data_IF_623818807489
#
_entry.id   IF_623818807489
#
_cell.length_a   1.000
_cell.length_b   1.000
_cell.length_c   1.000
_cell.angle_alpha   90.00
_cell.angle_beta   90.00
_cell.angle_gamma   90.00
#
_symmetry.space_group_name_H-M   'P 1'
#
loop_
_entity.id
_entity.type
_entity.pdbx_description
1 polymer ?
#
# COMPACT_ATOMS: atom_id res chain seq x y z
N UNK A 1 7.14 0.97 20.38
CA UNK A 1 5.93 -0.04 19.28
C UNK A 1 4.77 0.06 19.27
N UNK A 2 3.87 0.93 18.54
CA UNK A 2 2.47 1.24 19.17
C UNK A 2 1.61 -0.10 18.35
N UNK A 3 1.26 -1.11 19.55
CA UNK A 3 0.33 -1.82 19.07
C UNK A 3 -1.05 -2.03 18.61
N UNK A 4 -1.64 -1.88 17.46
CA UNK A 4 -2.94 -1.63 17.98
C UNK A 4 -4.02 -2.32 18.45
N UNK A 5 -5.19 -2.10 18.47
CA UNK A 5 -6.20 -2.36 18.97
C UNK A 5 -6.56 -3.82 18.35
N UNK A 6 -7.14 -4.97 19.06
CA UNK A 6 -7.91 -5.89 17.63
C UNK A 6 -9.53 -5.21 17.32
N UNK A 7 -9.86 -6.01 16.13
CA UNK A 7 -10.99 -6.26 15.88
C UNK A 7 -12.03 -5.71 17.32
N UNK A 8 -11.95 -6.94 17.85
CA UNK A 8 -12.81 -7.73 18.86
C UNK A 8 -12.49 -6.58 20.32
N UNK A 9 -11.87 -6.19 20.80
CA UNK A 9 -11.82 -4.97 21.68
C UNK A 9 -12.59 -3.35 21.04
N UNK A 10 -12.24 -3.30 19.88
CA UNK A 10 -12.60 -2.39 19.49
C UNK A 10 -14.57 -2.44 19.78
N UNK A 11 -14.77 -3.10 18.80
CA UNK A 11 -16.24 -3.66 19.25
C UNK A 11 -17.03 -3.49 20.66
N UNK A 12 -15.93 -4.19 21.75
CA UNK A 12 -16.55 -3.77 23.29
C UNK A 12 -16.08 -2.63 23.59
N UNK A 13 -15.60 -1.73 22.86
CA UNK A 13 -15.27 -0.20 23.38
C UNK A 13 -16.51 0.43 22.55
N UNK A 14 -16.51 -0.01 21.60
CA UNK A 14 -18.22 0.86 20.89
C UNK A 14 -19.51 0.52 21.94
N UNK A 15 -19.76 -1.16 22.09
CA UNK A 15 -20.67 -1.21 22.94
C UNK A 15 -20.75 -0.63 24.18
N UNK A 16 -19.76 -0.61 24.86
CA UNK A 16 -19.92 0.10 25.95
C UNK A 16 -19.82 1.27 26.31
N UNK A 17 -19.52 2.20 24.74
CA UNK A 17 -20.04 3.37 25.21
C UNK A 17 -21.37 4.00 25.03
N UNK A 18 -22.35 2.96 24.66
CA UNK A 18 -23.72 3.77 24.65
C UNK A 18 -24.17 3.09 26.21
N UNK A 19 -23.51 2.67 27.12
CA UNK A 19 -23.99 2.34 28.44
C UNK A 19 -23.60 3.65 29.47
N UNK A 20 -21.92 3.94 28.99
CA UNK A 20 -21.15 4.29 29.84
C UNK A 20 -20.55 5.85 29.28
N UNK A 21 -20.45 6.82 30.30
CA UNK A 21 -19.46 7.96 29.69
C UNK A 21 -17.90 7.46 29.15
N UNK A 22 -17.20 8.03 28.31
CA UNK A 22 -16.44 7.59 27.21
C UNK A 22 -14.93 7.46 28.43
N UNK A 23 -14.90 8.81 29.19
CA UNK A 23 -13.88 8.70 30.67
C UNK A 23 -13.90 6.95 31.33
N UNK A 24 -14.95 6.61 31.51
CA UNK A 24 -15.10 5.33 32.43
C UNK A 24 -14.48 4.38 31.28
N UNK A 25 -15.07 4.08 30.37
CA UNK A 25 -14.91 3.10 29.00
C UNK A 25 -12.63 3.47 28.64
N UNK A 26 -12.20 4.55 29.04
CA UNK A 26 -11.07 4.98 28.30
C UNK A 26 -10.26 3.65 29.77
N UNK A 27 -10.27 4.44 30.85
CA UNK A 27 -10.00 3.73 31.82
C UNK A 27 -10.36 2.43 32.05
N UNK A 28 -11.74 1.74 31.54
CA UNK A 28 -11.76 0.29 32.00
C UNK A 28 -11.02 -0.11 30.71
N UNK A 29 -10.48 0.11 29.33
CA UNK A 29 -9.83 -0.55 28.36
C UNK A 29 -8.21 0.31 28.51
N UNK A 30 -7.73 0.74 29.46
CA UNK A 30 -6.55 1.32 29.43
C UNK A 30 -5.92 1.79 27.83
N UNK A 31 -7.03 2.74 27.50
CA UNK A 31 -6.86 3.65 26.22
C UNK A 31 -7.37 5.00 26.27
N UNK A 32 -6.23 6.00 25.73
CA UNK A 32 -6.92 7.80 25.47
C UNK A 32 -8.18 7.40 25.01
N UNK A 33 -9.07 8.99 25.99
CA UNK A 33 -9.83 9.09 25.32
C UNK A 33 -10.06 9.18 23.74
N UNK A 34 -9.50 10.28 23.88
CA UNK A 34 -9.29 10.36 21.79
C UNK A 34 -8.83 9.02 21.01
N UNK A 35 -8.54 7.82 21.25
CA UNK A 35 -8.60 6.54 20.51
C UNK A 35 -10.33 6.28 20.93
N UNK A 36 -10.52 6.37 22.40
CA UNK A 36 -12.32 5.74 21.90
C UNK A 36 -13.07 6.37 21.36
N UNK A 37 -13.00 8.00 21.67
CA UNK A 37 -13.94 8.66 20.69
C UNK A 37 -13.66 8.54 18.95
N UNK A 38 -12.47 8.09 18.60
CA UNK A 38 -12.15 8.02 17.10
C UNK A 38 -12.90 6.64 16.77
N UNK A 39 -12.59 5.54 17.43
CA UNK A 39 -13.03 3.92 17.58
C UNK A 39 -14.86 4.08 17.30
N UNK A 40 -14.93 4.95 18.62
CA UNK A 40 -16.96 5.19 18.41
C UNK A 40 -16.93 6.36 16.59
N UNK A 41 -16.16 6.77 16.41
CA UNK A 41 -16.58 7.54 15.40
C UNK A 41 -16.73 6.47 14.19
N UNK A 42 -15.63 5.15 14.28
CA UNK A 42 -15.49 4.67 13.15
C UNK A 42 -16.28 3.18 12.64
N UNK A 43 -17.13 3.08 14.34
CA UNK A 43 -17.74 2.25 14.14
C UNK A 43 -19.39 3.16 14.09
N UNK A 44 -19.58 3.79 14.32
CA UNK A 44 -20.89 4.78 13.92
C UNK A 44 -21.45 4.44 12.46
N UNK A 45 -19.71 5.10 11.82
CA UNK A 45 -20.19 4.94 10.40
C UNK A 45 -19.98 3.70 9.68
N UNK A 46 -20.18 2.71 10.25
CA UNK A 46 -20.72 1.46 9.88
C UNK A 46 -19.28 0.74 9.12
N UNK A 47 -18.03 1.43 9.34
CA UNK A 47 -16.98 0.60 8.99
C UNK A 47 -16.27 -0.57 9.95
N UNK A 48 -16.42 -1.29 9.45
CA UNK A 48 -16.33 -3.06 9.85
C UNK A 48 -14.38 -2.26 10.42
N UNK A 49 -14.39 -3.15 11.47
CA UNK A 49 -13.23 -2.97 12.02
C UNK A 49 -11.78 -3.62 11.62
N UNK A 50 -12.43 -4.55 10.19
CA UNK A 50 -11.58 -4.97 9.78
C UNK A 50 -10.29 -4.46 9.03
N UNK A 51 -9.47 -4.99 9.23
CA UNK A 51 -7.93 -4.63 8.18
C UNK A 51 -8.38 -3.76 7.21
N UNK A 52 -7.87 -2.20 7.47
CA UNK A 52 -8.22 -1.50 5.95
C UNK A 52 -6.34 -2.62 4.99
N UNK A 53 -6.68 -3.31 4.54
CA UNK A 53 -5.92 -4.10 3.62
C UNK A 53 -4.44 -2.57 3.56
N UNK A 54 -3.32 -3.12 3.24
CA UNK A 54 -2.68 -1.82 2.94
C UNK A 54 -2.63 -2.33 1.63
N UNK A 55 -3.22 -1.03 0.97
CA UNK A 55 -2.97 -1.03 -0.39
C UNK A 55 -1.47 -1.62 -0.93
N UNK A 56 -1.91 -3.06 -1.59
CA UNK A 56 -1.00 -3.29 -2.38
C UNK A 56 -0.07 -2.30 -3.06
N UNK A 57 1.45 -2.65 -3.17
CA UNK A 57 1.98 -1.46 -3.69
C UNK A 57 2.08 -2.23 -5.45
N UNK A 58 1.02 -1.45 -6.15
CA UNK A 58 0.80 -1.81 -7.40
C UNK A 58 2.45 -1.56 -8.11
N UNK A 59 2.88 -2.60 -7.93
CA UNK A 59 4.25 -2.57 -8.89
C UNK A 59 4.19 -2.33 -9.98
N UNK A 60 4.24 -1.39 -10.80
CA UNK A 60 4.15 -0.61 -12.19
C UNK A 60 5.15 -1.78 -12.60
N UNK A 61 5.33 -3.29 -13.31
CA UNK A 61 5.20 -3.72 -13.92
C UNK A 61 5.78 -3.19 -15.42
N UNK A 62 6.26 -3.20 -16.17
CA UNK A 62 6.58 -2.94 -17.68
C UNK A 62 5.65 -3.88 -18.18
N UNK A 63 4.77 -2.97 -19.28
CA UNK A 63 3.88 -4.04 -19.91
C UNK A 63 4.53 -4.85 -20.99
N UNK A 64 3.70 -5.96 -21.22
CA UNK A 64 4.41 -6.42 -22.09
C UNK A 64 4.96 -6.23 -23.80
N UNK A 65 4.69 -4.75 -24.04
CA UNK A 65 5.02 -4.66 -25.42
C UNK A 65 6.42 -3.84 -25.12
N UNK A 66 6.29 -3.17 -23.94
CA UNK A 66 7.73 -2.85 -23.48
C UNK A 66 8.49 -3.75 -23.36
N UNK A 67 8.94 -4.69 -23.17
CA UNK A 67 9.34 -5.71 -22.92
C UNK A 67 9.74 -6.60 -23.80
N UNK A 68 9.22 -6.63 -24.86
CA UNK A 68 9.43 -7.05 -26.42
C UNK A 68 10.21 -6.43 -26.93
N UNK A 69 10.32 -5.07 -26.88
CA UNK A 69 10.52 -3.90 -27.64
C UNK A 69 12.50 -3.78 -27.08
N UNK A 70 12.29 -3.70 -26.01
CA UNK A 70 13.39 -4.63 -25.15
C UNK A 70 14.66 -5.71 -25.58
N UNK A 71 13.80 -6.61 -25.99
CA UNK A 71 14.13 -8.01 -26.20
C UNK A 71 14.84 -7.70 -27.40
N UNK A 72 13.68 -7.33 -28.57
CA UNK A 72 14.35 -6.87 -29.67
C UNK A 72 15.46 -5.87 -29.75
N UNK A 73 15.72 -4.77 -29.28
CA UNK A 73 17.10 -4.05 -28.88
C UNK A 73 18.58 -4.83 -28.41
N UNK A 74 18.18 -5.68 -27.49
CA UNK A 74 18.91 -6.56 -27.20
C UNK A 74 19.32 -7.62 -28.13
N UNK A 75 18.25 -8.34 -28.90
CA UNK A 75 18.75 -9.13 -30.44
C UNK A 75 19.37 -8.48 -31.39
N UNK A 76 19.25 -7.27 -31.99
CA UNK A 76 20.08 -6.11 -32.68
C UNK A 76 21.17 -5.60 -32.19
N UNK A 77 21.42 -5.73 -31.24
CA UNK A 77 22.94 -5.51 -30.09
C UNK A 77 22.52 -5.87 -28.95
N UNK A 78 23.63 -6.92 -28.92
CA UNK A 78 23.56 -7.73 -27.65
C UNK A 78 24.63 -7.07 -26.64
N UNK A 79 25.25 -6.15 -27.12
CA UNK A 79 26.28 -5.02 -26.10
C UNK A 79 25.56 -3.84 -26.00
N UNK A 80 24.40 -3.20 -25.73
CA UNK A 80 23.22 -2.14 -25.65
C UNK A 80 23.41 -1.69 -24.21
N UNK A 81 23.68 -0.73 -23.68
CA UNK A 81 23.59 -0.67 -22.50
C UNK A 81 22.69 -0.01 -21.81
N UNK A 82 22.17 -0.58 -20.14
CA UNK A 82 20.95 -0.10 -20.07
C UNK A 82 20.85 1.41 -19.93
N UNK A 83 21.50 2.19 -20.21
CA UNK A 83 21.09 3.52 -20.40
C UNK A 83 20.12 3.56 -22.06
N UNK A 84 20.54 3.02 -22.53
CA UNK A 84 20.98 3.27 -24.20
C UNK A 84 19.31 2.50 -24.36
N UNK A 85 18.91 1.81 -23.72
CA UNK A 85 17.72 0.86 -23.68
C UNK A 85 16.52 1.62 -22.80
N UNK A 86 17.21 2.26 -21.49
CA UNK A 86 16.23 3.58 -21.26
C UNK A 86 15.82 4.73 -22.32
N UNK A 87 17.11 4.99 -23.14
CA UNK A 87 16.95 6.33 -23.93
C UNK A 87 16.04 5.53 -24.86
N UNK A 88 15.66 4.73 -25.53
CA UNK A 88 15.32 4.17 -26.71
C UNK A 88 13.61 4.04 -26.28
N UNK A 89 13.65 3.05 -24.75
CA UNK A 89 12.32 3.70 -24.24
C UNK A 89 11.49 4.29 -24.14
N UNK A 90 12.29 5.45 -23.49
CA UNK A 90 11.45 6.85 -23.56
C UNK A 90 10.99 7.87 -24.29
N UNK A 91 12.14 7.39 -25.84
CA UNK A 91 11.77 8.23 -27.64
C UNK A 91 10.81 7.21 -28.53
N UNK A 92 10.89 5.86 -28.11
CA UNK A 92 10.28 5.25 -28.62
C UNK A 92 9.05 4.68 -28.41
N UNK A 93 8.72 4.65 -27.00
CA UNK A 93 7.29 4.22 -26.38
C UNK A 93 6.54 5.26 -25.31
N UNK A 94 7.43 6.52 -25.15
CA UNK A 94 7.16 7.65 -24.28
C UNK A 94 6.90 6.68 -22.69
N UNK A 95 7.76 5.57 -22.57
CA UNK A 95 7.86 4.95 -21.24
C UNK A 95 9.33 5.49 -20.53
N UNK A 96 8.97 6.62 -19.52
CA UNK A 96 9.97 6.12 -18.40
C UNK A 96 10.18 5.20 -16.93
N UNK A 97 11.23 4.85 -17.24
CA UNK A 97 12.02 3.77 -16.80
C UNK A 97 13.31 3.66 -16.40
N UNK A 98 13.06 3.04 -14.86
CA UNK A 98 14.58 3.36 -14.83
C UNK A 98 15.33 2.17 -14.27
N UNK A 99 16.78 2.65 -14.72
CA UNK A 99 18.24 1.16 -15.14
C UNK A 99 18.06 0.14 -14.06
N UNK A 100 17.17 0.40 -12.98
CA UNK A 100 17.29 -1.01 -11.90
C UNK A 100 16.02 -1.50 -12.71
N UNK A 101 14.60 -0.80 -12.62
CA UNK A 101 13.61 -1.62 -13.47
C UNK A 101 13.62 -2.57 -14.60
N UNK A 102 14.50 -1.62 -15.53
CA UNK A 102 15.19 -2.07 -16.77
C UNK A 102 16.06 -4.05 -16.80
N UNK A 103 16.95 -3.85 -15.63
CA UNK A 103 17.66 -4.93 -15.17
C UNK A 103 16.64 -5.95 -14.59
N UNK A 104 15.94 -5.74 -13.57
CA UNK A 104 15.47 -6.47 -12.99
C UNK A 104 14.23 -7.47 -13.94
N UNK A 105 14.11 -6.26 -14.93
CA UNK A 105 13.25 -7.23 -15.99
C UNK A 105 14.00 -8.52 -16.69
N UNK A 106 15.01 -8.09 -16.89
CA UNK A 106 15.79 -8.90 -18.28
C UNK A 106 16.42 -10.28 -17.21
N UNK A 107 16.22 -10.30 -15.93
CA UNK A 107 16.97 -11.08 -14.91
C UNK A 107 15.94 -12.19 -14.61
#
# INVERSE_FOLDING_TARGET
MARRLSADIRHLIVKASFERPVEEVAAQFYVSTRTVHRIIKQGINGLQFERKERALCISKKLKEHAIQYMIRLIQRNPCIYLGEIKEKLSSGLDIEVSKSTIYRTLV
#
